data_IF_395650220531
#
_entry.id   IF_395650220531
#
_cell.length_a   1.000
_cell.length_b   1.000
_cell.length_c   1.000
_cell.angle_alpha   90.00
_cell.angle_beta   90.00
_cell.angle_gamma   90.00
#
_symmetry.space_group_name_H-M   'P 1'
#
loop_
_entity.id
_entity.type
_entity.pdbx_description
1 polymer ?
#
# COMPACT_ATOMS: atom_id res chain seq x y z
N UNK A 1 -14.19 2.31 -10.06
CA UNK A 1 -13.29 1.54 -9.19
C UNK A 1 -12.39 0.95 -10.38
N UNK A 2 -10.73 1.06 -10.30
CA UNK A 2 -10.13 0.69 -11.54
C UNK A 2 -10.35 -0.98 -11.17
N UNK A 3 -9.66 -1.52 -12.24
CA UNK A 3 -9.70 -3.49 -12.24
C UNK A 3 -8.76 -3.66 -11.26
N UNK A 4 -8.02 -3.45 -10.28
CA UNK A 4 -7.42 -3.53 -9.13
C UNK A 4 -7.99 -3.30 -7.86
N UNK A 5 -9.17 -2.28 -7.65
CA UNK A 5 -10.39 -2.08 -6.56
C UNK A 5 -11.58 -3.29 -7.02
N UNK A 6 -11.77 -4.07 -7.74
CA UNK A 6 -12.85 -5.07 -8.31
C UNK A 6 -11.76 -6.57 -7.52
N UNK A 7 -10.70 -6.63 -7.98
CA UNK A 7 -10.19 -7.74 -7.81
C UNK A 7 -10.48 -7.70 -6.22
N UNK A 8 -10.23 -6.39 -5.35
CA UNK A 8 -10.29 -6.38 -4.53
C UNK A 8 -12.00 -7.34 -3.39
N UNK A 9 -12.50 -6.37 -4.20
CA UNK A 9 -14.13 -6.80 -3.92
C UNK A 9 -14.43 -8.10 -3.54
N UNK A 10 -14.18 -8.81 -4.75
CA UNK A 10 -14.58 -10.33 -5.15
C UNK A 10 -13.90 -11.10 -4.01
N UNK A 11 -12.48 -11.14 -3.89
CA UNK A 11 -11.39 -11.54 -2.80
C UNK A 11 -11.94 -11.32 -1.40
N UNK A 12 -12.08 -10.07 -1.28
CA UNK A 12 -12.48 -9.91 0.42
C UNK A 12 -14.26 -10.82 0.68
N UNK A 13 -14.82 -10.64 0.10
CA UNK A 13 -15.94 -11.26 0.39
C UNK A 13 -15.87 -12.93 0.39
N UNK A 14 -15.03 -13.27 -0.64
CA UNK A 14 -15.16 -14.88 -0.76
C UNK A 14 -13.94 -15.21 0.13
N UNK A 15 -13.52 -14.64 1.32
CA UNK A 15 -12.26 -14.85 2.24
C UNK A 15 -12.99 -14.73 3.40
N UNK A 16 -14.00 -13.58 3.86
CA UNK A 16 -14.01 -13.19 5.36
C UNK A 16 -15.89 -13.20 5.29
N UNK A 17 -16.23 -15.03 4.93
CA UNK A 17 -17.24 -15.87 5.54
C UNK A 17 -17.01 -14.97 7.05
N UNK A 18 -17.57 -14.32 7.37
CA UNK A 18 -17.82 -13.88 9.08
C UNK A 18 -19.11 -14.81 9.78
N UNK A 19 -18.87 -16.01 10.17
CA UNK A 19 -19.67 -16.76 10.53
C UNK A 19 -19.22 -17.65 11.37
N UNK A 20 -19.42 -16.30 12.61
CA UNK A 20 -19.06 -16.62 14.33
C UNK A 20 -19.65 -17.38 14.42
N UNK A 21 -19.89 -18.90 14.95
CA UNK A 21 -19.90 -19.71 15.78
C UNK A 21 -20.92 -19.22 17.10
N UNK A 22 -22.14 -19.62 17.20
CA UNK A 22 -22.77 -19.58 18.23
C UNK A 22 -22.41 -20.50 18.97
N UNK A 23 -22.00 -20.51 20.58
CA UNK A 23 -21.82 -21.44 21.37
C UNK A 23 -23.09 -22.08 21.63
N UNK A 24 -23.51 -23.32 21.87
CA UNK A 24 -24.95 -23.70 22.31
C UNK A 24 -23.83 -24.54 23.65
N UNK A 25 -24.62 -24.90 24.51
CA UNK A 25 -23.65 -25.38 25.61
C UNK A 25 -24.14 -26.99 25.78
N UNK A 26 -23.74 -27.46 26.10
CA UNK A 26 -23.39 -29.26 26.80
C UNK A 26 -23.23 -30.17 25.99
N UNK A 27 -21.97 -30.65 26.26
CA UNK A 27 -22.11 -31.99 26.71
C UNK A 27 -21.24 -32.35 27.88
N UNK A 28 -21.11 -33.18 28.46
CA UNK A 28 -19.83 -33.26 30.03
C UNK A 28 -18.93 -34.99 29.24
N UNK A 29 -17.63 -35.02 29.75
CA UNK A 29 -17.62 -35.85 29.89
C UNK A 29 -15.96 -35.94 30.73
N UNK A 30 -15.71 -36.60 31.45
CA UNK A 30 -14.66 -36.95 32.26
C UNK A 30 -13.20 -37.58 31.42
N UNK A 31 -11.86 -36.98 31.55
CA UNK A 31 -10.90 -37.95 31.58
C UNK A 31 -9.41 -37.09 32.45
N UNK A 32 -8.67 -38.18 33.58
CA UNK A 32 -8.01 -37.91 34.68
C UNK A 32 -6.28 -37.10 34.15
N UNK A 33 -6.33 -36.67 35.09
CA UNK A 33 -4.94 -36.63 35.61
C UNK A 33 -3.75 -37.18 35.12
N UNK A 34 -2.64 -35.89 35.02
CA UNK A 34 -1.25 -36.57 35.84
C UNK A 34 -0.19 -35.38 35.74
N UNK A 35 0.37 -35.08 37.43
CA UNK A 35 0.97 -34.75 38.03
C UNK A 35 2.62 -33.91 37.92
N UNK A 36 3.01 -32.81 38.52
CA UNK A 36 4.33 -32.49 39.09
C UNK A 36 5.64 -32.17 37.59
N UNK A 37 6.22 -31.08 37.62
CA UNK A 37 7.27 -30.81 39.29
C UNK A 37 7.61 -29.36 38.44
N UNK A 38 9.00 -28.56 39.38
CA UNK A 38 8.93 -28.01 40.57
C UNK A 38 9.96 -26.96 40.86
N UNK A 39 9.82 -26.40 42.01
CA UNK A 39 10.86 -25.66 42.58
C UNK A 39 11.76 -24.17 42.05
N UNK A 40 11.55 -22.88 42.67
CA UNK A 40 11.89 -22.27 43.11
C UNK A 40 13.50 -21.65 42.75
N UNK A 41 13.68 -20.19 42.63
CA UNK A 41 14.91 -19.74 43.35
C UNK A 41 14.94 -18.47 44.20
N UNK A 42 15.30 -18.09 45.31
CA UNK A 42 15.03 -16.42 45.84
C UNK A 42 16.39 -16.01 45.57
N UNK A 43 16.45 -14.36 45.65
CA UNK A 43 17.27 -13.44 45.60
C UNK A 43 16.69 -12.07 45.91
N UNK A 44 17.40 -11.72 47.17
CA UNK A 44 17.41 -10.40 47.67
C UNK A 44 18.66 -9.64 47.62
N UNK A 45 17.89 -8.31 47.51
CA UNK A 45 18.77 -7.20 47.86
C UNK A 45 18.33 -5.49 47.94
N UNK A 46 18.81 -4.89 49.09
CA UNK A 46 17.72 -3.58 49.65
C UNK A 46 18.70 -2.85 49.45
N UNK A 47 17.51 -1.49 49.83
CA UNK A 47 18.17 0.03 50.51
C UNK A 47 18.10 0.69 49.03
N UNK A 48 18.06 2.18 49.50
CA UNK A 48 17.73 3.33 50.51
C UNK A 48 17.36 4.25 50.74
N UNK A 49 16.40 5.11 51.80
CA UNK A 49 16.07 6.30 51.61
C UNK A 49 14.97 6.61 50.93
N UNK A 50 14.48 8.00 50.63
CA UNK A 50 14.40 8.59 52.12
C UNK A 50 13.50 8.67 53.33
N UNK A 51 12.67 9.77 53.56
CA UNK A 51 12.10 10.10 55.26
C UNK A 51 10.82 10.82 54.59
N UNK A 52 10.55 11.13 56.33
CA UNK A 52 9.50 12.22 56.67
C UNK A 52 7.57 11.89 56.87
N UNK A 53 7.69 12.28 58.03
CA UNK A 53 5.90 12.67 58.09
C UNK A 53 6.18 13.23 59.40
N UNK A 54 5.39 14.70 59.47
CA UNK A 54 4.29 14.58 60.96
C UNK A 54 3.13 15.78 60.28
N UNK A 55 2.17 15.60 61.16
CA UNK A 55 1.44 15.15 62.66
C UNK A 55 0.29 15.62 62.77
N UNK A 56 -1.14 15.45 62.59
CA UNK A 56 -2.11 16.12 63.68
C UNK A 56 -2.39 17.50 63.28
N UNK A 57 -4.03 17.30 63.03
CA UNK A 57 -4.94 18.48 63.56
C UNK A 57 -6.13 17.75 64.44
N UNK A 58 -6.33 18.06 65.42
CA UNK A 58 -8.13 17.63 65.50
C UNK A 58 -9.35 18.07 65.46
N UNK A 59 -10.17 18.01 64.55
CA UNK A 59 -11.51 18.77 65.32
C UNK A 59 -12.61 17.53 64.95
N UNK A 60 -13.36 17.81 65.23
CA UNK A 60 -14.70 16.30 65.12
C UNK A 60 -15.43 16.94 64.40
N UNK A 61 -16.25 16.68 62.93
CA UNK A 61 -17.23 17.22 62.43
C UNK A 61 -17.58 15.36 61.56
N UNK A 62 -18.95 14.97 62.27
CA UNK A 62 -19.04 13.82 61.59
C UNK A 62 -19.98 13.91 60.35
N UNK A 63 -19.31 13.99 59.24
CA UNK A 63 -19.41 14.30 57.58
C UNK A 63 -20.13 13.03 56.94
N UNK A 64 -21.62 12.69 57.51
CA UNK A 64 -21.97 11.44 56.51
C UNK A 64 -22.43 11.69 55.19
N UNK A 65 -21.21 10.98 54.56
CA UNK A 65 -20.98 10.91 52.75
C UNK A 65 -21.97 10.08 52.47
N UNK A 66 -23.00 10.60 51.50
CA UNK A 66 -23.49 9.41 50.91
C UNK A 66 -22.86 7.94 50.08
N UNK A 67 -23.88 6.73 50.34
CA UNK A 67 -22.77 5.76 49.97
C UNK A 67 -22.70 6.20 48.41
N UNK A 68 -21.77 6.46 47.71
CA UNK A 68 -21.52 6.01 46.30
C UNK A 68 -21.79 4.70 45.70
N UNK A 69 -23.49 5.33 45.22
CA UNK A 69 -24.05 4.41 44.61
C UNK A 69 -23.61 4.06 43.64
N UNK A 70 -22.98 2.60 42.82
CA UNK A 70 -22.41 1.91 42.36
C UNK A 70 -23.09 2.18 40.74
N UNK A 71 -23.02 3.29 40.00
CA UNK A 71 -23.08 3.38 38.64
C UNK A 71 -23.44 2.43 37.86
N UNK A 72 -24.41 1.43 37.57
CA UNK A 72 -24.44 0.31 37.07
C UNK A 72 -24.78 1.02 35.90
N UNK A 73 -23.64 0.92 34.83
CA UNK A 73 -23.90 1.13 32.83
C UNK A 73 -24.97 0.65 32.60
N UNK A 74 -26.02 1.68 32.39
CA UNK A 74 -27.26 1.00 31.65
C UNK A 74 -26.95 1.67 30.32
N UNK A 75 -26.39 0.79 29.78
CA UNK A 75 -25.98 1.11 28.39
C UNK A 75 -26.65 0.60 27.33
N UNK A 76 -27.80 1.20 27.34
CA UNK A 76 -29.29 0.52 26.50
C UNK A 76 -28.87 1.11 25.08
N UNK A 77 -28.36 0.08 24.26
CA UNK A 77 -28.34 0.80 22.64
C UNK A 77 -29.73 1.39 22.30
N UNK A 78 -29.22 2.68 21.60
CA UNK A 78 -30.54 3.19 20.94
C UNK A 78 -30.33 3.08 19.56
N UNK A 79 -31.38 1.55 19.37
CA UNK A 79 -31.36 1.00 18.23
C UNK A 79 -33.15 0.93 17.75
N UNK A 80 -33.74 2.37 17.95
CA UNK A 80 -35.13 2.77 17.84
C UNK A 80 -35.15 4.25 17.74
N UNK A 81 -36.22 4.91 16.84
CA UNK A 81 -36.19 6.26 16.81
C UNK A 81 -34.90 7.26 15.63
N UNK A 82 -35.00 6.19 14.27
CA UNK A 82 -34.34 6.73 13.32
C UNK A 82 -35.52 6.18 12.22
N UNK A 83 -37.06 6.02 12.08
CA UNK A 83 -37.82 5.36 11.56
C UNK A 83 -38.33 6.46 10.31
N UNK A 84 -38.71 7.46 10.61
CA UNK A 84 -38.96 8.90 10.06
C UNK A 84 -38.39 9.98 9.50
N UNK A 85 -38.36 10.86 8.47
CA UNK A 85 -37.77 12.36 8.10
C UNK A 85 -36.78 12.01 8.19
N UNK A 86 -35.93 12.25 7.23
CA UNK A 86 -34.64 13.38 6.95
C UNK A 86 -34.94 13.63 5.49
N UNK A 87 -35.59 13.94 4.43
CA UNK A 87 -35.94 14.54 3.20
C UNK A 87 -35.46 16.07 3.48
N UNK A 88 -33.89 16.10 3.62
CA UNK A 88 -33.20 17.42 3.90
C UNK A 88 -32.16 17.49 3.40
N UNK A 89 -31.09 17.74 2.77
CA UNK A 89 -30.06 18.74 3.09
C UNK A 89 -28.70 17.68 3.76
N UNK A 90 -28.78 16.86 3.09
CA UNK A 90 -27.41 15.31 2.86
C UNK A 90 -26.87 15.27 1.49
N UNK A 91 -25.85 16.40 1.41
CA UNK A 91 -25.25 16.65 -0.38
C UNK A 91 -23.91 15.60 -0.32
N UNK A 92 -24.32 14.07 -1.05
CA UNK A 92 -23.82 13.55 -1.88
C UNK A 92 -22.64 13.08 -1.64
N UNK A 93 -23.02 12.41 -0.78
CA UNK A 93 -21.88 10.80 -0.52
C UNK A 93 -22.22 10.19 -1.32
N UNK A 94 -23.66 10.24 -1.65
CA UNK A 94 -23.84 8.47 -2.60
C UNK A 94 -23.97 9.13 -4.25
N UNK A 95 -23.10 9.72 -4.17
CA UNK A 95 -22.58 10.34 -5.48
C UNK A 95 -21.03 9.89 -6.01
N UNK A 96 -20.62 9.45 -5.96
CA UNK A 96 -19.51 8.11 -6.16
C UNK A 96 -20.35 6.80 -6.90
N UNK A 97 -21.15 7.68 -7.96
CA UNK A 97 -21.99 6.58 -8.87
C UNK A 97 -21.07 5.33 -9.47
N UNK A 98 -21.02 4.58 -9.86
CA UNK A 98 -21.14 3.41 -10.25
C UNK A 98 -19.61 3.60 -11.57
N UNK A 99 -18.65 4.44 -12.01
CA UNK A 99 -17.81 4.56 -12.81
C UNK A 99 -17.25 2.70 -12.77
N UNK A 100 -17.79 2.46 -13.63
CA UNK A 100 -17.56 0.71 -14.14
C UNK A 100 -15.35 1.29 -14.19
N UNK A 101 -14.95 -0.07 -14.50
CA UNK A 101 -13.79 -0.20 -14.90
C UNK A 101 -13.15 0.29 -15.91
N UNK A 102 -13.93 0.09 -16.78
CA UNK A 102 -13.67 0.25 -18.02
C UNK A 102 -14.07 1.76 -18.93
N UNK A 103 -14.72 2.13 -18.00
CA UNK A 103 -14.89 3.46 -18.18
C UNK A 103 -14.03 4.45 -17.33
N UNK A 104 -13.28 4.15 -16.05
CA UNK A 104 -12.36 4.55 -15.55
C UNK A 104 -10.85 4.08 -15.91
N UNK A 105 -10.78 3.15 -17.06
CA UNK A 105 -9.53 2.66 -17.29
C UNK A 105 -9.25 3.22 -18.60
N UNK A 106 -9.97 3.58 -19.78
CA UNK A 106 -10.95 4.82 -21.01
C UNK A 106 -10.26 6.35 -20.69
N UNK A 107 -10.51 6.72 -19.25
CA UNK A 107 -10.35 8.26 -18.86
C UNK A 107 -9.52 8.25 -18.25
N UNK A 108 -8.11 7.35 -17.97
CA UNK A 108 -6.69 7.49 -17.45
C UNK A 108 -5.89 7.03 -18.46
N UNK A 109 -6.80 6.49 -19.85
CA UNK A 109 -6.25 6.29 -21.16
C UNK A 109 -5.50 7.52 -22.22
N UNK A 110 -6.74 8.59 -22.33
CA UNK A 110 -7.16 9.52 -22.05
C UNK A 110 -6.79 10.78 -21.72
N UNK A 111 -5.95 10.53 -20.52
CA UNK A 111 -5.21 11.57 -19.61
C UNK A 111 -4.04 11.23 -20.18
N UNK A 112 -2.80 12.53 -20.49
CA UNK A 112 -1.32 12.89 -20.76
C UNK A 112 -1.24 12.16 -19.56
N UNK A 113 -1.62 12.58 -18.08
CA UNK A 113 -0.78 11.78 -17.15
C UNK A 113 -1.06 10.44 -16.50
N UNK A 114 -2.20 10.25 -17.47
CA UNK A 114 -3.02 9.02 -16.44
C UNK A 114 -2.62 8.06 -15.86
N UNK A 115 -1.63 7.27 -16.93
CA UNK A 115 -0.54 6.13 -15.85
C UNK A 115 -0.23 6.79 -15.11
N UNK A 116 0.78 7.99 -14.57
CA UNK A 116 1.57 8.52 -13.41
C UNK A 116 0.14 8.42 -12.44
N UNK A 117 -0.94 9.27 -12.34
CA UNK A 117 -1.91 9.38 -11.87
C UNK A 117 -2.90 7.64 -11.59
N UNK A 118 -2.74 6.45 -12.07
CA UNK A 118 -2.72 5.46 -11.54
C UNK A 118 -1.84 4.69 -10.55
N UNK A 119 -0.64 4.84 -11.12
CA UNK A 119 0.89 4.35 -9.93
C UNK A 119 0.62 5.27 -8.88
N UNK A 120 0.45 6.24 -8.64
CA UNK A 120 0.56 7.37 -7.32
C UNK A 120 -1.20 6.65 -6.74
N UNK A 121 -2.14 6.46 -7.30
CA UNK A 121 -3.46 6.32 -6.43
C UNK A 121 -2.96 4.37 -5.68
N UNK A 122 -2.45 3.84 -6.62
CA UNK A 122 -1.92 2.27 -6.19
C UNK A 122 -0.86 2.73 -4.94
N UNK A 123 0.18 2.91 -4.65
CA UNK A 123 0.94 3.93 -3.98
C UNK A 123 0.40 4.90 -2.77
N UNK A 124 -0.36 5.16 -3.06
CA UNK A 124 -1.76 5.61 -2.11
C UNK A 124 -2.27 4.76 -0.66
N UNK A 125 -3.06 3.38 -1.80
CA UNK A 125 -3.39 2.72 -1.49
C UNK A 125 -2.35 1.47 -0.65
N UNK A 126 -1.40 1.58 -1.17
CA UNK A 126 0.18 0.88 -0.66
C UNK A 126 0.11 1.25 0.88
N UNK A 127 0.01 3.07 0.73
CA UNK A 127 0.37 3.65 2.03
C UNK A 127 -0.99 3.85 2.90
N UNK A 128 -2.63 3.61 2.74
CA UNK A 128 -3.04 3.24 3.54
C UNK A 128 -3.56 1.99 4.25
N UNK A 129 -3.06 0.98 3.65
CA UNK A 129 -3.07 -0.18 3.80
C UNK A 129 -1.86 -0.76 5.25
N UNK A 130 -0.71 0.15 5.17
CA UNK A 130 0.20 0.46 5.84
C UNK A 130 -0.23 1.21 7.41
N UNK A 131 -0.87 2.19 7.33
CA UNK A 131 -1.16 3.35 8.33
C UNK A 131 -2.36 2.14 9.19
N UNK A 132 -3.03 1.24 8.36
CA UNK A 132 -4.18 0.56 9.22
C UNK A 132 -3.41 -0.61 10.05
N UNK A 133 -2.09 -1.28 9.05
CA UNK A 133 -1.38 -2.08 9.80
C UNK A 133 -0.65 -1.66 11.02
N UNK A 134 -0.42 -0.43 11.15
CA UNK A 134 0.69 0.17 11.98
C UNK A 134 -0.71 0.05 13.21
N UNK A 135 -1.53 1.03 13.18
CA UNK A 135 -2.80 0.81 14.40
C UNK A 135 -3.23 -0.12 14.63
N UNK A 136 -3.54 -1.22 14.29
CA UNK A 136 -4.02 -2.92 14.47
C UNK A 136 -3.19 -3.53 15.44
N UNK A 137 -1.97 -3.25 14.91
CA UNK A 137 -0.32 -3.89 15.73
C UNK A 137 0.11 -2.70 16.98
N UNK A 138 -0.27 -2.01 16.77
CA UNK A 138 0.13 -0.91 18.17
C UNK A 138 -1.31 -1.48 18.83
N UNK A 139 -2.26 -1.32 18.83
CA UNK A 139 -3.25 -1.96 19.38
C UNK A 139 -3.25 -3.84 20.14
N UNK A 140 -3.04 -4.26 19.02
CA UNK A 140 -3.02 -6.09 19.71
C UNK A 140 -2.12 -6.03 20.79
N UNK A 141 -1.12 -5.09 20.35
CA UNK A 141 0.07 -5.05 21.58
C UNK A 141 0.26 -4.36 22.98
N UNK A 142 -0.81 -3.31 22.95
CA UNK A 142 -1.06 -2.71 24.21
C UNK A 142 -2.39 -3.10 24.45
N UNK A 143 -3.23 -4.38 24.18
CA UNK A 143 -4.78 -4.60 24.42
C UNK A 143 -3.80 -6.07 25.10
N UNK A 144 -2.89 -6.57 24.58
CA UNK A 144 -2.30 -7.79 24.55
C UNK A 144 -0.98 -7.29 26.25
N UNK A 145 -0.64 -6.38 26.67
CA UNK A 145 -0.25 -6.27 27.67
C UNK A 145 -0.63 -5.66 28.83
N UNK A 146 -1.81 -5.03 28.69
CA UNK A 146 -2.52 -4.57 29.87
C UNK A 146 -3.23 -5.73 29.90
N UNK A 147 -3.95 -6.71 29.37
CA UNK A 147 -4.20 -8.22 29.90
C UNK A 147 -3.30 -8.69 30.82
N UNK A 148 -2.07 -9.28 30.00
CA UNK A 148 -1.48 -9.60 30.99
C UNK A 148 -0.57 -9.37 31.92
N UNK A 149 -0.96 -7.79 32.09
CA UNK A 149 -0.87 -6.99 33.70
C UNK A 149 -1.90 -7.20 34.36
N UNK A 150 -3.33 -7.14 34.21
CA UNK A 150 -4.32 -7.38 35.18
C UNK A 150 -4.47 -9.17 35.25
N UNK A 151 -4.32 -9.69 34.76
CA UNK A 151 -4.07 -11.22 34.53
C UNK A 151 -2.66 -11.70 35.90
N UNK A 152 -1.56 -11.45 35.85
CA UNK A 152 -0.49 -11.03 36.64
C UNK A 152 -1.06 -10.46 37.88
N UNK A 153 -1.71 -9.40 38.25
CA UNK A 153 -2.09 -8.69 39.52
C UNK A 153 -3.07 -9.68 40.21
N UNK A 154 -4.36 -9.75 39.79
CA UNK A 154 -5.22 -11.49 39.82
C UNK A 154 -4.76 -12.88 40.33
N UNK A 155 -3.85 -12.83 39.89
CA UNK A 155 -3.25 -14.35 40.00
C UNK A 155 -1.87 -14.34 41.60
N UNK A 156 -1.58 -13.17 41.50
CA UNK A 156 -0.51 -12.61 42.59
C UNK A 156 -1.64 -12.73 44.06
N UNK A 157 -2.68 -11.92 43.53
CA UNK A 157 -3.74 -11.75 44.65
C UNK A 157 -4.14 -12.99 44.86
N UNK A 158 -4.83 -13.94 44.27
CA UNK A 158 -5.00 -15.15 44.66
C UNK A 158 -3.99 -16.11 45.49
N UNK A 159 -2.38 -15.63 44.88
CA UNK A 159 -1.21 -16.48 45.52
C UNK A 159 -1.34 -16.08 47.35
N UNK A 160 -1.81 -14.81 47.67
CA UNK A 160 -1.39 -13.88 48.80
C UNK A 160 -2.61 -14.51 49.82
N UNK A 161 -3.87 -14.38 49.33
CA UNK A 161 -4.98 -14.37 49.84
C UNK A 161 -4.99 -16.23 50.90
N UNK A 162 -4.22 -16.85 51.37
CA UNK A 162 -4.18 -17.38 51.91
C UNK A 162 -5.07 -18.11 52.64
N UNK A 163 -5.31 -17.28 53.64
CA UNK A 163 -5.86 -17.67 55.46
C UNK A 163 -6.95 -17.56 55.19
N UNK A 164 -7.45 -18.75 56.26
CA UNK A 164 -8.84 -18.96 56.06
C UNK A 164 -9.87 -18.37 57.65
N UNK A 165 -11.32 -18.34 57.09
CA UNK A 165 -12.12 -18.05 57.90
C UNK A 165 -12.18 -16.61 57.46
N UNK A 166 -11.67 -15.69 56.43
CA UNK A 166 -11.59 -14.30 56.06
C UNK A 166 -13.21 -13.82 55.64
N UNK A 167 -13.62 -12.56 56.23
CA UNK A 167 -14.61 -11.94 55.45
C UNK A 167 -14.57 -11.66 54.30
N UNK A 168 -15.73 -11.91 53.21
CA UNK A 168 -15.65 -11.66 51.72
C UNK A 168 -14.84 -12.02 50.85
N UNK A 169 -13.86 -12.91 51.41
CA UNK A 169 -12.76 -14.39 50.39
C UNK A 169 -13.27 -14.71 49.44
N UNK A 170 -14.44 -15.69 49.74
CA UNK A 170 -14.81 -15.74 47.95
C UNK A 170 -15.71 -14.92 46.97
N UNK A 171 -16.05 -13.59 47.63
CA UNK A 171 -16.15 -12.12 46.19
C UNK A 171 -14.63 -12.16 45.78
N UNK A 172 -13.79 -11.86 46.47
CA UNK A 172 -13.08 -11.32 45.71
C UNK A 172 -12.25 -12.56 44.92
N UNK A 173 -12.08 -13.58 45.60
CA UNK A 173 -12.10 -14.84 44.53
C UNK A 173 -12.40 -14.88 43.20
N UNK A 174 -13.82 -14.68 43.18
CA UNK A 174 -14.62 -14.81 41.72
C UNK A 174 -14.13 -12.98 41.24
N UNK A 175 -13.99 -12.43 41.96
CA UNK A 175 -13.37 -11.40 40.69
C UNK A 175 -12.05 -11.52 40.39
N UNK A 176 -10.98 -12.09 40.76
CA UNK A 176 -9.80 -12.50 40.03
C UNK A 176 -9.61 -13.65 39.47
N UNK A 177 -10.61 -14.67 39.46
CA UNK A 177 -11.25 -15.42 38.28
C UNK A 177 -12.22 -14.45 37.31
N UNK A 178 -12.37 -13.33 37.11
CA UNK A 178 -13.05 -13.01 36.20
C UNK A 178 -12.47 -12.03 35.43
N UNK A 179 -11.28 -11.41 36.12
CA UNK A 179 -10.18 -10.83 35.98
C UNK A 179 -9.25 -11.92 34.69
N UNK A 180 -9.22 -12.93 35.16
CA UNK A 180 -8.04 -13.80 34.71
C UNK A 180 -8.89 -14.39 32.97
N UNK A 181 -10.37 -14.76 33.12
CA UNK A 181 -11.16 -14.77 32.36
C UNK A 181 -11.56 -13.88 31.15
N UNK A 182 -11.66 -12.68 31.50
CA UNK A 182 -11.20 -11.36 30.73
C UNK A 182 -9.67 -11.32 30.01
N UNK A 183 -8.87 -11.17 30.75
CA UNK A 183 -7.50 -11.65 30.05
C UNK A 183 -7.43 -12.90 28.99
N UNK A 184 -7.82 -13.62 28.94
CA UNK A 184 -8.06 -14.90 28.81
C UNK A 184 -8.95 -14.68 26.73
N UNK A 185 -10.16 -14.10 27.33
CA UNK A 185 -10.98 -13.81 26.22
C UNK A 185 -10.52 -12.72 25.01
N UNK A 186 -9.70 -11.65 25.96
CA UNK A 186 -8.60 -10.13 25.22
C UNK A 186 -7.53 -11.13 24.35
N UNK A 187 -6.62 -12.35 24.93
CA UNK A 187 -5.79 -13.00 24.54
C UNK A 187 -6.23 -13.41 22.96
N UNK A 188 -7.54 -14.37 23.37
CA UNK A 188 -8.05 -15.17 22.30
C UNK A 188 -8.43 -13.87 20.55
N UNK A 189 -9.36 -12.82 21.20
CA UNK A 189 -9.74 -11.91 20.40
C UNK A 189 -8.22 -11.10 19.60
N UNK A 190 -7.17 -10.85 20.58
CA UNK A 190 -6.28 -10.53 19.90
C UNK A 190 -5.45 -11.38 18.89
N UNK A 191 -5.56 -12.80 18.87
CA UNK A 191 -4.78 -13.85 18.23
C UNK A 191 -5.91 -13.70 17.19
N UNK A 192 -7.02 -13.61 17.15
CA UNK A 192 -7.73 -13.63 16.10
C UNK A 192 -7.87 -12.53 14.84
N UNK A 193 -7.34 -11.61 15.46
CA UNK A 193 -7.54 -10.37 14.62
C UNK A 193 -6.39 -10.50 14.30
N UNK A 194 -5.05 -10.36 14.68
CA UNK A 194 -3.73 -10.68 14.09
C UNK A 194 -3.99 -11.94 12.67
N UNK A 195 -4.01 -13.46 13.52
CA UNK A 195 -4.50 -14.24 12.11
C UNK A 195 -5.17 -14.00 11.16
N UNK A 196 -6.80 -13.29 11.22
CA UNK A 196 -7.46 -12.65 10.49
C UNK A 196 -7.40 -11.26 9.79
N UNK A 197 -7.13 -10.38 10.28
CA UNK A 197 -7.14 -9.03 9.44
C UNK A 197 -5.59 -8.48 8.99
N UNK A 198 -4.72 -8.85 10.33
CA UNK A 198 -3.02 -8.49 10.09
C UNK A 198 -2.56 -9.27 9.05
N UNK A 199 -2.63 -10.48 8.99
CA UNK A 199 -1.74 -11.46 8.18
C UNK A 199 -2.29 -11.12 7.08
N UNK A 200 -3.23 -11.77 6.65
CA UNK A 200 -3.96 -11.45 5.31
C UNK A 200 -3.68 -9.87 4.57
N UNK A 201 -3.63 -8.75 5.33
CA UNK A 201 -3.72 -7.54 5.04
C UNK A 201 -2.09 -7.26 4.47
N UNK A 202 -1.21 -8.09 5.48
CA UNK A 202 0.14 -7.77 5.08
C UNK A 202 0.83 -8.35 3.70
N UNK A 203 -0.25 -9.62 3.04
CA UNK A 203 -0.07 -10.33 2.19
C UNK A 203 -0.47 -9.63 1.10
N UNK A 204 -1.63 -9.02 1.01
CA UNK A 204 -2.29 -8.70 0.07
C UNK A 204 -1.45 -7.13 -0.30
N UNK A 205 -0.84 -7.02 0.82
CA UNK A 205 -0.36 -5.36 0.45
C UNK A 205 1.17 -5.58 -0.23
N UNK A 206 1.59 -6.33 0.13
CA UNK A 206 3.01 -6.73 -0.53
C UNK A 206 3.32 -7.60 -1.94
N UNK A 207 1.39 -8.49 -2.41
CA UNK A 207 1.87 -8.88 -3.60
C UNK A 207 1.30 -7.43 -4.15
N UNK A 208 0.27 -6.56 -3.62
CA UNK A 208 -0.08 -5.53 -4.23
C UNK A 208 1.28 -4.67 -5.05
N UNK A 209 1.93 -4.25 -3.84
CA UNK A 209 3.50 -3.56 -4.23
C UNK A 209 4.12 -4.04 -4.78
N UNK A 210 4.37 -5.07 -5.39
CA UNK A 210 5.36 -6.06 -5.88
C UNK A 210 4.63 -5.91 -7.69
N UNK A 211 3.50 -6.29 -7.31
CA UNK A 211 2.86 -5.88 -9.03
C UNK A 211 2.95 -4.45 -9.13
N UNK A 212 2.74 -3.29 -8.59
CA UNK A 212 2.84 -2.30 -8.70
C UNK A 212 4.31 -1.97 -9.21
N UNK A 213 5.36 -2.38 -8.65
CA UNK A 213 6.58 -2.42 -9.04
C UNK A 213 7.13 -2.94 -10.38
N UNK A 214 6.32 -4.35 -10.69
CA UNK A 214 6.94 -4.86 -11.63
C UNK A 214 5.84 -3.97 -12.85
N UNK A 215 4.76 -3.74 -12.78
CA UNK A 215 4.44 -2.58 -13.96
C UNK A 215 4.87 -1.66 -14.41
N UNK A 216 5.56 -0.23 -13.39
CA UNK A 216 6.49 0.18 -13.48
C UNK A 216 8.04 -0.02 -13.85
N UNK A 217 8.05 -0.99 -13.76
CA UNK A 217 9.55 -1.14 -14.68
C UNK A 217 8.95 -1.64 -16.13
N UNK A 218 8.16 -2.16 -16.53
CA UNK A 218 7.83 -2.12 -18.00
C UNK A 218 7.24 -1.30 -17.98
N UNK A 219 6.61 -0.56 -17.81
CA UNK A 219 6.36 0.76 -18.08
C UNK A 219 7.72 1.74 -18.24
N UNK A 220 8.31 1.70 -17.53
CA UNK A 220 9.34 2.91 -17.71
C UNK A 220 10.43 1.92 -19.10
N UNK A 221 10.98 1.01 -19.09
CA UNK A 221 10.84 0.26 -20.14
C UNK A 221 10.66 0.43 -22.10
N UNK A 222 9.09 0.40 -21.86
CA UNK A 222 8.42 0.43 -23.19
C UNK A 222 8.69 2.32 -23.35
N UNK A 223 8.23 2.85 -22.45
CA UNK A 223 8.74 4.60 -22.35
C UNK A 223 9.94 4.38 -23.11
N UNK A 224 10.97 4.22 -22.43
CA UNK A 224 12.40 4.35 -22.89
C UNK A 224 12.23 3.76 -24.87
N UNK A 225 11.95 2.72 -24.50
CA UNK A 225 11.95 2.10 -25.88
C UNK A 225 11.37 2.91 -26.92
N UNK A 226 10.08 3.75 -26.72
CA UNK A 226 9.67 4.40 -27.64
C UNK A 226 10.19 5.99 -27.85
N UNK A 227 11.15 6.38 -26.89
CA UNK A 227 11.88 7.63 -26.87
C UNK A 227 13.10 6.96 -27.74
N UNK A 228 13.99 6.07 -27.59
CA UNK A 228 15.08 5.21 -28.78
C UNK A 228 14.47 5.24 -29.74
N UNK A 229 13.01 5.16 -30.01
CA UNK A 229 12.85 4.77 -31.69
C UNK A 229 12.81 6.22 -32.10
N UNK A 230 11.95 7.42 -31.60
CA UNK A 230 11.80 8.57 -32.18
C UNK A 230 13.07 9.29 -32.22
N UNK A 231 14.31 8.95 -30.95
CA UNK A 231 15.87 9.69 -31.75
C UNK A 231 16.16 9.47 -32.75
N UNK A 232 15.97 7.64 -32.98
CA UNK A 232 16.36 7.14 -34.66
C UNK A 232 15.85 7.49 -35.60
N UNK A 233 14.22 7.84 -35.69
CA UNK A 233 13.29 7.92 -36.37
C UNK A 233 14.14 9.75 -37.06
N UNK A 234 13.91 10.71 -35.83
CA UNK A 234 14.69 12.17 -36.31
C UNK A 234 15.64 11.96 -36.78
N UNK A 235 16.83 11.47 -35.98
CA UNK A 235 18.76 11.01 -36.84
C UNK A 235 17.97 10.64 -38.38
N UNK A 236 17.22 9.70 -38.62
CA UNK A 236 16.86 9.42 -39.83
C UNK A 236 16.58 10.23 -41.07
N UNK A 237 15.77 10.75 -40.54
CA UNK A 237 14.84 12.01 -41.10
C UNK A 237 15.83 12.91 -41.11
N UNK A 238 17.06 13.59 -40.35
CA UNK A 238 17.97 14.40 -40.58
C UNK A 238 18.83 13.99 -41.81
N UNK A 239 19.26 12.76 -41.84
CA UNK A 239 20.47 12.09 -42.91
C UNK A 239 19.93 11.91 -43.84
N UNK A 240 18.31 11.49 -44.22
CA UNK A 240 17.88 11.69 -45.60
C UNK A 240 17.56 13.72 -45.80
N UNK A 241 17.48 14.31 -45.30
CA UNK A 241 17.45 15.54 -46.10
C UNK A 241 19.35 16.27 -46.36
N UNK A 242 20.20 15.75 -45.33
CA UNK A 242 21.84 16.05 -45.77
C UNK A 242 21.96 14.75 -46.95
N UNK A 243 21.21 13.86 -47.15
CA UNK A 243 21.59 13.13 -48.20
C UNK A 243 21.01 13.98 -49.57
N UNK A 244 20.06 14.44 -49.18
CA UNK A 244 19.25 15.40 -50.63
C UNK A 244 20.31 16.74 -50.80
N UNK A 245 20.08 17.31 -49.76
CA UNK A 245 21.05 18.22 -50.04
C UNK A 245 22.74 18.27 -50.94
N UNK A 246 22.71 17.15 -50.44
CA UNK A 246 23.94 16.64 -50.71
C UNK A 246 23.71 16.05 -52.27
N UNK A 247 23.10 15.69 -52.83
CA UNK A 247 22.86 15.07 -54.28
C UNK A 247 22.23 16.56 -55.18
N UNK A 248 21.73 16.96 -54.16
CA UNK A 248 21.13 18.32 -55.10
C UNK A 248 22.51 19.29 -55.46
N UNK A 249 22.99 19.51 -54.59
CA UNK A 249 24.06 19.89 -54.57
C UNK A 249 25.52 19.24 -55.70
N UNK A 250 25.34 17.98 -55.62
CA UNK A 250 26.21 17.19 -56.56
C UNK A 250 25.55 17.35 -58.58
N UNK A 251 24.47 17.46 -58.43
CA UNK A 251 23.90 17.47 -59.60
C UNK A 251 23.73 19.05 -60.32
N UNK A 252 23.75 20.30 -59.27
CA UNK A 252 23.71 21.54 -59.86
C UNK A 252 25.51 21.39 -60.39
N UNK A 253 26.62 20.96 -59.46
CA UNK A 253 27.77 20.92 -60.26
C UNK A 253 28.24 19.99 -61.28
N UNK A 254 27.73 18.81 -61.63
CA UNK A 254 27.11 18.52 -63.23
C UNK A 254 26.55 19.45 -63.99
N UNK A 255 25.55 20.14 -64.08
CA UNK A 255 24.91 20.31 -64.72
C UNK A 255 25.90 22.25 -64.70
N UNK A 256 26.30 22.67 -64.55
CA UNK A 256 27.16 24.11 -64.22
C UNK A 256 28.31 23.48 -65.02
N UNK A 257 28.95 22.56 -64.72
CA UNK A 257 30.41 21.96 -65.89
C UNK A 257 29.53 21.57 -67.20
N UNK A 258 28.76 20.95 -67.28
CA UNK A 258 28.01 20.72 -69.10
C UNK A 258 27.64 21.95 -69.55
N UNK A 259 27.16 22.26 -68.81
CA UNK A 259 27.20 24.15 -69.42
C UNK A 259 27.37 25.24 -70.02
N UNK A 260 28.50 24.95 -69.30
CA UNK A 260 29.89 25.88 -69.41
C UNK A 260 30.62 25.55 -71.29
N UNK A 261 29.90 26.41 -72.13
CA UNK A 261 29.88 26.84 -73.61
C UNK A 261 30.64 27.85 -73.43
N UNK A 262 32.37 27.33 -73.45
CA UNK A 262 33.79 28.21 -73.64
C UNK A 262 34.23 27.17 -74.66
N UNK A 263 34.89 28.04 -75.52
CA UNK A 263 35.43 26.66 -76.89
C UNK A 263 36.69 26.42 -76.33
N UNK A 264 37.00 25.22 -76.80
CA UNK A 264 38.43 24.42 -76.35
C UNK A 264 38.86 23.29 -77.35
N UNK A 265 40.53 23.43 -77.13
CA UNK A 265 40.57 22.52 -78.50
C UNK A 265 42.06 21.86 -78.22
N UNK A 266 42.11 20.69 -78.38
CA UNK A 266 43.05 20.02 -78.18
C UNK A 266 43.43 18.85 -76.85
N UNK A 267 43.99 19.40 -76.11
CA UNK A 267 44.40 18.40 -74.95
C UNK A 267 43.38 18.81 -73.77
N UNK A 268 42.89 20.76 -74.36
CA UNK A 268 41.79 21.17 -72.75
C UNK A 268 40.35 20.53 -73.04
N UNK A 269 40.23 19.85 -74.13
CA UNK A 269 38.54 19.72 -74.85
C UNK A 269 38.80 17.80 -73.55
N UNK A 270 39.64 17.25 -74.22
CA UNK A 270 39.65 15.55 -73.46
C UNK A 270 39.89 15.83 -71.65
N UNK A 271 40.43 16.91 -71.13
CA UNK A 271 40.40 17.45 -70.05
C UNK A 271 38.90 17.87 -69.47
N UNK A 272 38.64 18.38 -70.06
CA UNK A 272 36.71 18.85 -69.74
C UNK A 272 35.95 17.48 -69.69
N UNK A 273 36.13 17.38 -71.36
CA UNK A 273 35.37 15.54 -71.05
C UNK A 273 35.67 14.35 -69.43
N UNK A 274 36.80 14.65 -69.30
CA UNK A 274 36.59 13.84 -68.30
C UNK A 274 36.65 14.50 -66.84
N UNK A 275 36.71 15.48 -66.62
CA UNK A 275 36.08 16.10 -65.34
C UNK A 275 34.25 16.39 -65.39
N UNK A 276 34.18 16.35 -66.52
CA UNK A 276 32.04 15.97 -66.80
C UNK A 276 32.01 14.67 -66.28
N UNK A 277 32.90 13.96 -66.42
CA UNK A 277 32.48 12.42 -66.74
C UNK A 277 32.42 12.10 -65.19
N UNK A 278 33.57 12.47 -64.28
CA UNK A 278 33.53 12.49 -62.81
C UNK A 278 32.93 13.23 -61.97
N UNK A 279 32.07 14.53 -62.85
CA UNK A 279 30.94 14.95 -62.12
C UNK A 279 30.10 13.70 -62.26
N UNK A 280 29.39 13.58 -63.38
CA UNK A 280 28.05 12.63 -63.37
C UNK A 280 28.65 11.11 -62.52
N UNK A 281 30.50 10.65 -62.47
CA UNK A 281 29.33 9.65 -61.55
C UNK A 281 29.74 9.86 -59.75
N UNK A 282 29.76 10.90 -59.24
CA UNK A 282 29.67 11.70 -58.33
C UNK A 282 28.27 12.55 -57.79
N UNK A 283 27.32 12.46 -59.16
CA UNK A 283 25.93 12.69 -58.86
C UNK A 283 25.24 11.50 -58.94
N UNK A 284 25.34 10.12 -59.38
CA UNK A 284 25.15 9.32 -59.49
C UNK A 284 25.38 8.03 -58.37
N UNK A 285 26.38 8.69 -57.32
CA UNK A 285 27.32 7.85 -56.21
C UNK A 285 26.43 8.68 -54.87
N UNK A 286 25.86 10.35 -55.84
CA UNK A 286 25.18 10.42 -54.52
C UNK A 286 23.36 10.57 -54.41
N UNK A 287 23.07 10.40 -55.63
CA UNK A 287 22.02 9.43 -55.78
C UNK A 287 21.36 8.50 -55.38
N UNK A 288 22.25 7.46 -55.76
CA UNK A 288 22.36 6.49 -54.74
C UNK A 288 22.52 6.29 -53.20
N UNK A 289 23.37 7.35 -52.87
CA UNK A 289 23.41 7.39 -51.15
C UNK A 289 22.02 8.13 -50.93
N UNK A 290 21.13 9.06 -51.55
CA UNK A 290 19.74 9.62 -51.16
C UNK A 290 19.04 8.02 -51.20
N UNK A 291 19.31 7.15 -51.88
CA UNK A 291 18.23 5.73 -51.48
C UNK A 291 17.06 6.22 -52.50
N UNK A 292 17.26 6.66 -54.13
CA UNK A 292 16.16 6.34 -54.93
C UNK A 292 16.92 5.20 -55.96
N UNK A 293 16.53 3.64 -55.30
CA UNK A 293 16.25 2.45 -56.30
C UNK A 293 16.00 2.50 -57.40
N UNK A 294 15.76 2.58 -58.09
CA UNK A 294 15.45 1.98 -59.41
C UNK A 294 13.87 1.45 -59.53
N UNK A 295 12.83 2.29 -59.22
CA UNK A 295 11.18 2.41 -59.71
C UNK A 295 11.08 4.18 -60.24
N UNK A 296 11.92 4.13 -61.37
CA UNK A 296 11.75 5.53 -61.97
C UNK A 296 12.24 4.64 -63.75
N UNK A 297 11.41 3.83 -64.02
CA UNK A 297 11.48 3.39 -65.79
C UNK A 297 9.99 3.51 -66.64
#
# INVERSE_FOLDING_TARGET
MTRFDIIWHETYHSNCDCSCPINNENDETNKSNSNRYTTATLGRKLNKQTSHVPRTSTNGTVHYRPPLTRRHSTFQPRTSLLSDSIDAAVPSLARHSDIDAEQMDLKLICHDDGVNLAFEKSKAWSKYCKDILNYVKGRIQTDTDYAKKSQGLADQSKLLMTENYVALKDVFQKCFEADCSFAQDTFTTMKYLNERVIVPLEKRRTEHENCRRQLKNEWNKVTKQLQDCHAELKKSKANLINREVGYKKAREQFVRLETIQQPASGSDLVRRKKEVEKRRRAEGDACTKVGLPFFAL
#
